data_IF_540462980409
#
_entry.id   IF_540462980409
#
_cell.length_a   1.000
_cell.length_b   1.000
_cell.length_c   1.000
_cell.angle_alpha   90.00
_cell.angle_beta   90.00
_cell.angle_gamma   90.00
#
_symmetry.space_group_name_H-M   'P 1'
#
loop_
_entity.id
_entity.type
_entity.pdbx_description
1 polymer ?
#
# COMPACT_ATOMS: atom_id res chain seq x y z
N UNK A 1 7.42 -8.05 18.16
CA UNK A 1 7.30 -7.16 17.31
C UNK A 1 6.11 -6.57 16.76
N UNK A 2 4.80 -5.92 16.31
CA UNK A 2 3.79 -5.55 16.00
C UNK A 2 4.22 -5.55 14.85
N UNK A 3 3.59 -6.30 13.75
CA UNK A 3 3.45 -6.29 12.55
C UNK A 3 2.12 -4.78 12.55
N UNK A 4 2.29 -3.59 11.49
CA UNK A 4 1.79 -2.87 11.14
C UNK A 4 0.73 -3.48 10.64
N UNK A 5 -0.75 -3.78 10.59
CA UNK A 5 -1.50 -4.47 9.91
C UNK A 5 -1.22 -3.52 8.58
N UNK A 6 -1.35 -4.30 6.82
CA UNK A 6 -1.19 -3.38 5.73
C UNK A 6 -2.65 -2.38 6.03
N UNK A 7 -3.63 -1.96 6.65
CA UNK A 7 -4.59 -0.79 6.72
C UNK A 7 -4.25 0.29 6.95
N UNK A 8 -2.63 0.34 8.43
CA UNK A 8 -2.20 1.15 8.63
C UNK A 8 -1.22 2.17 7.30
N UNK A 9 -0.59 1.18 6.37
CA UNK A 9 0.50 1.24 5.31
C UNK A 9 -0.64 2.21 4.56
N UNK A 10 -1.69 1.57 3.97
CA UNK A 10 -3.06 2.26 3.17
C UNK A 10 -3.39 3.82 3.75
N UNK A 11 -3.47 3.82 4.99
CA UNK A 11 -4.34 4.67 5.55
C UNK A 11 -2.90 6.15 5.86
N UNK A 12 -1.84 5.51 6.10
CA UNK A 12 -0.33 6.42 5.43
C UNK A 12 -0.55 6.89 4.30
N UNK A 13 -0.94 6.10 3.31
CA UNK A 13 -0.64 7.01 1.84
C UNK A 13 -2.03 7.57 1.40
N UNK A 14 -3.09 7.12 2.34
CA UNK A 14 -4.45 8.15 1.75
C UNK A 14 -4.45 9.51 2.22
N UNK A 15 -3.78 9.66 3.64
CA UNK A 15 -3.57 10.52 4.66
C UNK A 15 -2.95 11.77 3.52
N UNK A 16 -2.04 11.86 2.58
CA UNK A 16 -1.53 12.81 2.19
C UNK A 16 -0.53 13.50 2.97
N UNK A 17 -0.71 13.10 4.17
CA UNK A 17 0.44 13.57 5.25
C UNK A 17 1.78 13.99 4.71
N UNK A 18 2.92 14.95 4.42
CA UNK A 18 4.47 14.61 4.04
C UNK A 18 5.15 13.80 4.77
N UNK A 19 4.99 12.48 4.10
CA UNK A 19 5.58 11.34 4.97
C UNK A 19 7.06 11.95 4.41
N UNK A 20 7.94 11.11 5.19
CA UNK A 20 9.80 11.00 5.26
C UNK A 20 10.31 10.47 4.23
N UNK A 21 11.66 10.69 3.41
CA UNK A 21 12.04 9.82 2.86
C UNK A 21 11.99 9.04 2.95
N UNK A 22 12.13 7.91 4.29
CA UNK A 22 12.14 6.49 5.01
C UNK A 22 11.05 6.19 4.84
N UNK A 23 10.26 6.99 5.52
CA UNK A 23 8.23 6.38 5.17
C UNK A 23 8.12 6.37 3.88
N UNK A 24 8.39 7.19 2.98
CA UNK A 24 7.76 6.65 1.61
C UNK A 24 8.70 5.65 1.18
N UNK A 25 9.77 5.68 1.25
CA UNK A 25 10.11 3.99 0.59
C UNK A 25 9.73 2.62 1.18
N UNK A 26 9.19 2.89 2.45
CA UNK A 26 8.68 1.65 3.37
C UNK A 26 7.29 1.24 2.89
N UNK A 27 6.46 2.28 3.02
CA UNK A 27 5.33 2.70 2.34
C UNK A 27 5.24 1.73 0.93
N UNK A 28 6.11 2.64 -0.05
CA UNK A 28 6.51 1.99 -1.45
C UNK A 28 6.43 0.43 -1.66
N UNK A 29 7.37 0.37 -0.54
CA UNK A 29 7.44 -1.15 -0.64
C UNK A 29 6.29 -2.14 -0.21
N UNK A 30 6.03 -1.70 0.55
CA UNK A 30 4.87 -3.33 1.11
C UNK A 30 3.35 -2.26 0.27
N UNK A 31 3.32 -1.17 -0.15
CA UNK A 31 1.93 -1.40 -1.57
C UNK A 31 2.58 -1.97 -2.57
N UNK A 32 3.87 -2.48 -3.26
CA UNK A 32 4.30 -3.73 -3.94
C UNK A 32 3.81 -4.85 -3.41
N UNK A 33 3.96 -5.19 -2.48
CA UNK A 33 3.62 -6.52 -1.67
C UNK A 33 2.07 -6.68 -1.63
N UNK A 34 1.16 -5.40 -1.37
CA UNK A 34 -0.22 -5.38 -1.61
C UNK A 34 -0.55 -5.57 -3.07
N UNK A 35 0.17 -5.17 -4.19
CA UNK A 35 -0.68 -5.34 -5.31
C UNK A 35 -0.35 -6.57 -5.28
N UNK A 36 0.63 -7.38 -5.28
CA UNK A 36 1.12 -8.57 -5.30
C UNK A 36 0.39 -9.69 -4.86
N UNK A 37 0.01 -9.32 -3.45
CA UNK A 37 -1.02 -10.22 -3.17
C UNK A 37 -2.52 -10.15 -3.77
N UNK A 38 -2.92 -9.13 -3.83
CA UNK A 38 -3.74 -8.72 -4.10
C UNK A 38 -4.27 -9.35 -5.17
N UNK A 39 -3.27 -9.09 -6.26
CA UNK A 39 -3.05 -9.35 -7.83
C UNK A 39 -3.34 -11.26 -8.13
N UNK A 40 -3.40 -11.86 -6.89
CA UNK A 40 -3.61 -13.22 -7.32
C UNK A 40 -4.90 -13.84 -6.93
N UNK A 41 -6.09 -13.27 -6.52
CA UNK A 41 -6.86 -13.64 -6.66
C UNK A 41 -7.88 -12.49 -7.14
N UNK A 42 -8.76 -12.88 -8.49
CA UNK A 42 -9.52 -11.99 -9.38
C UNK A 42 -10.58 -11.32 -8.86
N UNK A 43 -10.94 -11.99 -7.31
CA UNK A 43 -12.12 -11.08 -7.39
C UNK A 43 -11.63 -9.81 -6.19
N UNK A 44 -10.36 -9.78 -6.16
CA UNK A 44 -9.47 -8.41 -5.63
C UNK A 44 -8.84 -7.81 -6.24
N UNK A 45 -10.02 -7.82 -7.96
CA UNK A 45 -8.87 -7.06 -9.00
C UNK A 45 -9.03 -5.58 -9.07
N UNK A 46 -10.64 -5.23 -8.07
CA UNK A 46 -11.23 -3.68 -8.43
C UNK A 46 -10.22 -3.26 -7.54
N UNK A 47 -9.49 -3.86 -5.91
CA UNK A 47 -8.76 -3.40 -4.94
C UNK A 47 -7.38 -2.82 -5.27
N UNK A 48 -6.58 -4.57 -6.31
CA UNK A 48 -5.57 -4.08 -6.86
C UNK A 48 -5.07 -3.00 -7.42
N UNK A 49 -6.19 -2.73 -8.88
CA UNK A 49 -6.79 -1.57 -9.70
C UNK A 49 -6.36 -0.35 -8.85
N UNK A 50 -7.04 -0.37 -7.84
CA UNK A 50 -7.13 1.17 -6.82
C UNK A 50 -5.84 1.36 -6.34
N UNK A 51 -5.13 0.24 -5.63
CA UNK A 51 -3.53 0.44 -4.91
C UNK A 51 -2.40 0.70 -6.28
N UNK A 52 -2.56 0.29 -7.18
CA UNK A 52 -1.60 0.58 -8.82
C UNK A 52 -1.92 2.26 -8.75
N UNK A 53 -3.27 3.18 -8.43
CA UNK A 53 -3.14 4.75 -8.06
C UNK A 53 -2.53 5.01 -7.47
N UNK A 54 -2.88 4.65 -6.85
CA UNK A 54 -1.64 5.13 -5.40
C UNK A 54 -0.04 5.30 -5.61
N UNK A 55 0.55 4.89 -6.78
CA UNK A 55 2.03 4.46 -6.86
C UNK A 55 2.09 5.77 -7.58
N UNK A 56 2.56 6.97 -6.96
CA UNK A 56 2.83 7.96 -7.85
C UNK A 56 3.95 8.13 -7.67
#
# INVERSE_FOLDING_TARGET
>A
MAELEWQEIVLKLLDHQALTAEEQEYVQRNLETLIEHFSQDPEDKEFCEYLKTLRK
#
